data_IF_140989202213
#
_entry.id   IF_140989202213
#
_cell.length_a   1.000
_cell.length_b   1.000
_cell.length_c   1.000
_cell.angle_alpha   90.00
_cell.angle_beta   90.00
_cell.angle_gamma   90.00
#
_symmetry.space_group_name_H-M   'P 1'
#
loop_
_entity.id
_entity.type
_entity.pdbx_description
1 polymer ?
#
# COMPACT_ATOMS: atom_id res chain seq x y z
N UNK A 1 -29.99 45.62 -83.50
CA UNK A 1 -28.43 45.28 -82.85
C UNK A 1 -27.26 44.48 -83.73
N UNK A 2 -26.35 44.98 -83.71
CA UNK A 2 -24.74 44.76 -85.01
C UNK A 2 -24.29 43.05 -84.54
N UNK A 3 -25.24 41.64 -83.39
CA UNK A 3 -24.87 40.56 -83.46
C UNK A 3 -23.15 40.71 -82.69
N UNK A 4 -22.70 41.63 -82.58
CA UNK A 4 -21.26 42.00 -82.10
C UNK A 4 -21.68 42.20 -80.20
N UNK A 5 -20.89 40.92 -79.86
CA UNK A 5 -20.82 41.04 -78.29
C UNK A 5 -19.86 40.52 -77.75
N UNK A 6 -19.29 41.47 -76.39
CA UNK A 6 -18.37 41.65 -75.22
C UNK A 6 -18.60 40.36 -74.53
N UNK A 7 -17.79 38.93 -74.32
CA UNK A 7 -17.03 38.11 -73.75
C UNK A 7 -16.61 38.77 -72.48
N UNK A 8 -16.04 38.61 -71.42
CA UNK A 8 -14.60 38.73 -70.11
C UNK A 8 -15.14 37.24 -69.04
N UNK A 9 -14.02 36.38 -69.65
CA UNK A 9 -13.72 35.35 -68.37
C UNK A 9 -13.27 36.18 -67.59
N UNK A 10 -13.46 34.81 -66.42
CA UNK A 10 -13.19 35.08 -64.77
C UNK A 10 -11.77 34.47 -65.08
N UNK A 11 -10.84 34.96 -64.10
CA UNK A 11 -9.12 34.62 -64.05
C UNK A 11 -9.24 33.14 -63.89
N UNK A 12 -10.30 32.57 -63.40
CA UNK A 12 -10.31 31.13 -62.70
C UNK A 12 -11.84 30.35 -63.78
N UNK A 13 -11.79 30.61 -65.02
CA UNK A 13 -12.43 29.81 -66.28
C UNK A 13 -11.41 29.89 -67.22
N UNK A 14 -11.25 28.96 -68.00
CA UNK A 14 -10.79 28.74 -69.02
C UNK A 14 -11.57 28.81 -70.05
N UNK A 15 -11.70 29.60 -71.62
CA UNK A 15 -12.44 29.94 -72.65
C UNK A 15 -12.07 29.66 -73.99
N UNK A 16 -12.77 29.09 -74.78
CA UNK A 16 -12.83 28.70 -76.03
C UNK A 16 -13.57 29.18 -76.93
N UNK A 17 -13.38 29.97 -77.78
CA UNK A 17 -13.94 30.74 -78.97
C UNK A 17 -14.56 29.93 -80.71
N UNK A 18 -14.89 28.93 -80.10
CA UNK A 18 -15.64 28.57 -81.73
C UNK A 18 -15.93 29.24 -82.70
N UNK A 19 -15.31 29.15 -83.57
CA UNK A 19 -16.17 29.71 -85.05
C UNK A 19 -15.89 29.19 -86.71
N UNK A 20 -16.97 28.59 -87.22
CA UNK A 20 -16.99 27.68 -88.29
C UNK A 20 -16.27 26.36 -87.61
N UNK A 21 -16.41 25.71 -86.86
CA UNK A 21 -16.01 24.60 -86.19
C UNK A 21 -14.52 24.31 -85.49
N UNK A 22 -13.85 25.39 -85.77
CA UNK A 22 -12.42 26.01 -85.24
C UNK A 22 -12.42 26.55 -84.26
N UNK A 23 -11.53 26.45 -83.07
CA UNK A 23 -10.64 27.13 -82.40
C UNK A 23 -9.81 28.07 -82.63
N UNK A 24 -10.43 29.45 -82.63
CA UNK A 24 -10.01 30.75 -83.11
C UNK A 24 -9.17 31.51 -81.79
N UNK A 25 -9.79 31.46 -80.88
CA UNK A 25 -9.20 32.28 -79.31
C UNK A 25 -9.28 31.11 -78.31
N UNK A 26 -8.22 30.81 -77.28
CA UNK A 26 -8.19 29.91 -76.07
C UNK A 26 -7.22 30.93 -75.00
N UNK A 27 -7.77 30.34 -73.88
CA UNK A 27 -6.98 31.04 -72.66
C UNK A 27 -7.65 30.86 -71.48
N UNK A 28 -6.94 31.49 -70.23
CA UNK A 28 -7.92 32.19 -69.04
C UNK A 28 -7.79 33.18 -68.54
N UNK A 29 -9.18 33.56 -68.18
CA UNK A 29 -9.27 34.97 -67.81
C UNK A 29 -9.44 35.88 -69.01
N UNK A 30 -10.04 35.60 -70.52
CA UNK A 30 -9.48 36.02 -71.65
C UNK A 30 -10.71 36.74 -71.89
N UNK A 31 -10.63 38.31 -72.41
CA UNK A 31 -11.81 38.92 -72.74
C UNK A 31 -11.37 39.20 -74.32
N UNK A 32 -12.67 39.43 -75.27
CA UNK A 32 -13.06 39.35 -76.57
C UNK A 32 -14.38 39.53 -76.67
N UNK A 33 -13.88 40.18 -77.93
CA UNK A 33 -15.62 40.45 -78.71
C UNK A 33 -15.87 39.24 -79.63
N UNK A 34 -17.06 38.70 -79.92
CA UNK A 34 -17.52 37.85 -80.32
C UNK A 34 -18.77 38.39 -81.50
N UNK A 35 -19.02 37.76 -82.71
CA UNK A 35 -20.00 37.47 -83.62
C UNK A 35 -21.05 36.59 -82.88
N UNK A 36 -22.50 37.05 -82.29
CA UNK A 36 -22.76 35.79 -81.75
C UNK A 36 -23.43 35.06 -82.78
N UNK A 37 -23.56 35.38 -83.85
CA UNK A 37 -24.53 34.47 -84.99
C UNK A 37 -23.43 33.09 -85.57
N UNK A 38 -22.59 33.65 -85.89
CA UNK A 38 -21.51 32.58 -86.20
C UNK A 38 -20.46 31.86 -85.31
N UNK A 39 -20.55 32.30 -83.75
CA UNK A 39 -19.37 32.00 -82.97
C UNK A 39 -20.19 31.51 -81.53
N UNK A 40 -19.61 29.85 -81.39
CA UNK A 40 -20.15 29.48 -80.00
C UNK A 40 -18.45 29.91 -78.63
N UNK A 41 -19.42 29.96 -77.62
CA UNK A 41 -18.16 30.17 -76.51
C UNK A 41 -19.04 28.81 -75.57
N UNK A 42 -17.95 28.59 -75.34
CA UNK A 42 -16.92 27.38 -74.49
C UNK A 42 -16.54 27.71 -72.94
N UNK A 43 -17.11 27.51 -71.85
CA UNK A 43 -16.48 28.10 -70.56
C UNK A 43 -16.16 27.25 -69.66
N UNK A 44 -15.37 26.47 -69.32
CA UNK A 44 -14.35 25.62 -68.65
C UNK A 44 -14.21 25.98 -67.22
N UNK A 45 -14.82 25.51 -65.94
CA UNK A 45 -14.32 26.17 -64.40
C UNK A 45 -13.21 25.24 -64.19
N UNK A 46 -11.92 26.15 -64.20
CA UNK A 46 -10.97 25.85 -63.46
C UNK A 46 -10.65 25.67 -62.23
N UNK A 47 -11.69 26.66 -61.04
CA UNK A 47 -11.69 26.32 -59.88
C UNK A 47 -11.66 25.02 -59.13
N UNK A 48 -11.10 24.68 -58.03
CA UNK A 48 -11.39 23.58 -57.08
C UNK A 48 -13.10 23.35 -56.87
N UNK A 49 -13.82 22.43 -57.19
CA UNK A 49 -14.90 21.90 -56.50
C UNK A 49 -15.09 21.06 -55.54
N UNK A 50 -15.98 20.87 -54.62
CA UNK A 50 -15.96 20.68 -52.97
C UNK A 50 -17.02 19.47 -53.41
N UNK A 51 -17.49 18.56 -53.17
CA UNK A 51 -19.11 17.69 -53.25
C UNK A 51 -19.05 16.57 -52.17
N UNK A 52 -19.91 16.62 -51.43
CA UNK A 52 -20.01 16.42 -49.92
C UNK A 52 -20.58 15.24 -50.14
N UNK A 53 -20.30 13.95 -49.82
CA UNK A 53 -20.97 11.91 -49.82
C UNK A 53 -21.40 11.50 -48.60
N UNK A 54 -22.52 10.94 -48.78
CA UNK A 54 -23.03 10.19 -47.93
C UNK A 54 -23.60 8.73 -48.28
N UNK A 55 -23.31 7.77 -48.04
CA UNK A 55 -22.75 6.51 -48.81
C UNK A 55 -23.89 5.33 -47.78
N UNK A 56 -24.52 4.74 -48.09
CA UNK A 56 -25.36 3.64 -47.24
C UNK A 56 -25.14 2.71 -47.73
N UNK A 57 -23.79 1.77 -47.39
CA UNK A 57 -23.73 0.51 -47.56
C UNK A 57 -24.09 -0.56 -46.76
N UNK A 58 -23.73 -1.92 -47.06
CA UNK A 58 -23.02 -2.68 -46.49
C UNK A 58 -21.89 -3.76 -46.04
N UNK A 59 -21.85 -4.03 -45.07
CA UNK A 59 -20.53 -4.63 -45.06
C UNK A 59 -20.59 -6.13 -45.30
N UNK A 60 -19.53 -6.72 -44.92
CA UNK A 60 -19.31 -8.19 -45.33
C UNK A 60 -20.50 -8.98 -44.43
N UNK A 61 -20.44 -8.21 -42.99
CA UNK A 61 -21.21 -9.15 -41.95
C UNK A 61 -22.55 -8.60 -42.04
N UNK A 62 -23.13 -8.06 -43.22
CA UNK A 62 -24.39 -7.69 -43.61
C UNK A 62 -24.77 -6.96 -42.92
N UNK A 63 -23.98 -5.73 -42.31
CA UNK A 63 -24.27 -4.69 -41.30
C UNK A 63 -24.53 -3.21 -42.42
N UNK A 64 -25.61 -2.85 -41.72
CA UNK A 64 -25.82 -1.27 -42.22
C UNK A 64 -24.78 -0.25 -41.77
N UNK A 65 -24.00 0.52 -42.70
CA UNK A 65 -22.82 1.15 -42.30
C UNK A 65 -23.20 2.39 -43.42
N UNK A 66 -23.11 3.75 -42.59
CA UNK A 66 -22.91 4.80 -43.25
C UNK A 66 -21.88 5.56 -43.86
N UNK A 67 -21.14 5.85 -44.53
CA UNK A 67 -19.77 6.37 -44.87
C UNK A 67 -19.97 7.86 -45.67
N UNK A 68 -19.40 9.08 -44.93
CA UNK A 68 -19.40 10.14 -44.92
C UNK A 68 -18.11 11.04 -45.50
N UNK A 69 -17.99 11.54 -46.61
CA UNK A 69 -17.25 12.24 -46.64
C UNK A 69 -17.27 13.45 -47.50
N UNK A 70 -16.25 13.91 -47.95
CA UNK A 70 -15.86 15.25 -49.29
C UNK A 70 -14.62 14.64 -50.23
N UNK A 71 -15.06 15.12 -51.51
CA UNK A 71 -14.12 15.19 -52.63
C UNK A 71 -13.59 16.49 -53.26
N UNK A 72 -12.60 17.09 -52.69
CA UNK A 72 -12.56 18.04 -54.04
C UNK A 72 -11.57 17.44 -55.00
N UNK A 73 -11.98 18.36 -56.32
CA UNK A 73 -11.83 18.16 -57.78
C UNK A 73 -11.55 19.77 -58.40
N UNK A 74 -10.54 18.93 -59.46
CA UNK A 74 -10.82 20.32 -60.74
C UNK A 74 -10.76 19.58 -61.83
N UNK A 75 -10.73 20.22 -63.27
CA UNK A 75 -10.21 20.27 -64.18
C UNK A 75 -9.24 21.33 -64.58
N UNK A 76 -8.08 19.91 -64.67
CA UNK A 76 -6.76 20.45 -65.00
C UNK A 76 -6.43 20.83 -66.70
N UNK A 77 -7.42 19.81 -67.44
CA UNK A 77 -7.64 19.57 -68.76
C UNK A 77 -8.73 19.97 -69.58
N UNK A 78 -8.59 21.90 -69.75
CA UNK A 78 -10.09 22.16 -70.38
C UNK A 78 -10.42 21.96 -71.56
N UNK A 79 -9.80 21.57 -72.23
CA UNK A 79 -9.77 20.94 -73.66
C UNK A 79 -10.44 19.61 -73.44
N UNK A 80 -9.94 18.89 -73.39
CA UNK A 80 -10.40 17.20 -73.14
C UNK A 80 -11.57 17.46 -72.32
N UNK A 81 -11.80 18.21 -71.33
CA UNK A 81 -13.29 18.31 -71.13
C UNK A 81 -14.18 18.19 -72.18
N UNK A 82 -13.72 19.69 -72.60
CA UNK A 82 -14.76 20.41 -73.70
C UNK A 82 -14.76 19.75 -75.01
N UNK A 83 -14.61 18.44 -74.88
CA UNK A 83 -14.55 17.17 -76.18
C UNK A 83 -15.92 16.20 -75.31
N UNK A 84 -15.56 15.95 -74.05
CA UNK A 84 -16.46 15.01 -73.70
C UNK A 84 -17.77 15.75 -72.99
N UNK A 85 -17.87 16.79 -72.93
CA UNK A 85 -18.81 17.69 -71.85
C UNK A 85 -19.23 19.31 -72.13
N UNK A 86 -20.66 19.09 -72.69
CA UNK A 86 -21.24 20.32 -73.23
C UNK A 86 -21.19 21.58 -72.32
N UNK A 87 -19.71 22.35 -72.27
CA UNK A 87 -19.41 23.61 -71.46
C UNK A 87 -20.01 24.80 -72.59
N UNK A 88 -20.80 24.89 -73.20
CA UNK A 88 -21.49 26.43 -73.96
C UNK A 88 -22.13 26.88 -73.53
N UNK A 89 -21.82 27.75 -73.52
CA UNK A 89 -22.56 29.00 -72.36
C UNK A 89 -23.06 30.26 -73.53
N UNK A 90 -24.69 30.35 -72.99
CA UNK A 90 -25.02 31.32 -73.81
C UNK A 90 -24.69 33.24 -73.47
N UNK A 91 -24.88 34.58 -74.00
CA UNK A 91 -24.59 35.90 -73.73
C UNK A 91 -24.19 35.59 -72.75
N UNK A 92 -25.54 35.69 -71.94
CA UNK A 92 -25.30 35.80 -70.39
C UNK A 92 -24.72 35.33 -69.28
N UNK A 93 -23.69 34.28 -70.08
CA UNK A 93 -22.98 33.92 -69.20
C UNK A 93 -23.19 31.99 -68.96
N UNK A 94 -24.64 32.14 -68.94
CA UNK A 94 -25.59 30.43 -68.60
C UNK A 94 -25.28 29.31 -69.59
N UNK A 95 -24.75 27.99 -68.81
CA UNK A 95 -24.32 26.72 -69.54
C UNK A 95 -25.95 26.38 -70.78
N UNK A 96 -25.91 26.28 -72.09
CA UNK A 96 -27.03 25.43 -72.66
C UNK A 96 -27.60 24.11 -72.39
N UNK A 97 -26.46 23.53 -71.74
CA UNK A 97 -26.66 22.28 -71.44
C UNK A 97 -26.53 22.15 -69.78
N UNK A 98 -27.01 20.44 -69.14
CA UNK A 98 -26.91 20.30 -67.82
C UNK A 98 -25.84 19.34 -67.74
N UNK A 99 -25.25 19.08 -68.51
CA UNK A 99 -24.19 18.09 -68.82
C UNK A 99 -22.72 18.49 -67.87
N UNK A 100 -22.19 19.69 -67.36
CA UNK A 100 -21.55 19.84 -66.52
C UNK A 100 -22.13 19.86 -65.22
N UNK A 101 -23.56 19.50 -64.77
CA UNK A 101 -24.04 18.94 -63.36
C UNK A 101 -23.68 17.74 -63.30
N UNK A 102 -24.22 17.30 -64.54
CA UNK A 102 -23.83 15.47 -64.46
C UNK A 102 -22.72 15.00 -64.03
N UNK A 103 -21.20 15.84 -64.49
CA UNK A 103 -19.90 15.77 -64.17
C UNK A 103 -20.13 14.84 -62.60
N UNK A 104 -20.86 16.23 -61.91
CA UNK A 104 -20.45 15.86 -60.35
C UNK A 104 -21.22 14.58 -60.25
N UNK A 105 -22.43 14.26 -60.69
CA UNK A 105 -22.55 12.50 -60.08
C UNK A 105 -21.56 11.60 -61.08
N UNK A 106 -21.15 11.83 -61.75
CA UNK A 106 -20.24 10.63 -62.79
C UNK A 106 -19.27 10.66 -61.60
N UNK A 107 -18.40 11.71 -61.14
CA UNK A 107 -17.34 11.51 -59.96
C UNK A 107 -18.17 10.80 -58.86
N UNK A 108 -19.62 11.35 -58.64
CA UNK A 108 -20.09 10.39 -57.00
C UNK A 108 -20.16 8.86 -57.14
N UNK A 109 -20.79 8.75 -58.84
CA UNK A 109 -20.61 7.26 -58.78
C UNK A 109 -19.17 6.75 -58.76
N UNK A 110 -18.12 6.76 -59.48
CA UNK A 110 -17.04 6.30 -59.24
C UNK A 110 -16.45 6.48 -57.82
N UNK A 111 -16.41 7.51 -56.99
CA UNK A 111 -16.32 7.52 -55.77
C UNK A 111 -17.22 6.10 -55.11
N UNK A 112 -18.18 6.23 -54.76
CA UNK A 112 -19.00 5.09 -54.59
C UNK A 112 -19.09 3.92 -54.89
N UNK A 113 -18.15 3.53 -55.99
CA UNK A 113 -17.85 2.41 -56.47
C UNK A 113 -16.69 1.93 -55.56
N UNK A 114 -16.06 2.36 -55.45
CA UNK A 114 -14.67 2.31 -54.87
C UNK A 114 -14.39 1.74 -53.31
N UNK A 115 -15.61 3.35 -52.86
CA UNK A 115 -15.94 3.18 -51.28
C UNK A 115 -16.92 1.30 -51.41
N UNK A 116 -17.41 1.34 -52.47
CA UNK A 116 -18.55 -0.34 -52.12
C UNK A 116 -17.48 -1.21 -51.95
N UNK A 117 -16.27 -1.39 -52.86
CA UNK A 117 -15.10 -2.67 -53.16
C UNK A 117 -14.89 -2.76 -52.25
N UNK A 118 -14.11 -1.63 -51.23
CA UNK A 118 -13.41 -1.57 -50.39
C UNK A 118 -14.37 -2.19 -48.83
N UNK A 119 -15.93 -1.30 -49.15
CA UNK A 119 -16.51 -2.06 -47.85
C UNK A 119 -17.04 -3.73 -47.79
N UNK A 120 -17.30 -3.89 -49.08
CA UNK A 120 -17.89 -5.60 -49.02
C UNK A 120 -16.36 -6.46 -48.95
N UNK A 121 -15.70 -5.71 -48.88
CA UNK A 121 -14.22 -6.71 -47.67
C UNK A 121 -14.47 -6.36 -46.12
N UNK A 122 -14.46 -5.64 -45.85
CA UNK A 122 -14.31 -5.68 -44.65
C UNK A 122 -15.84 -6.21 -43.70
N UNK A 123 -15.57 -6.22 -42.35
CA UNK A 123 -16.82 -6.75 -41.42
C UNK A 123 -16.72 -5.02 -40.53
N UNK A 124 -17.51 -5.28 -39.91
CA UNK A 124 -17.92 -3.79 -39.39
C UNK A 124 -17.11 -3.42 -38.38
N UNK A 125 -16.27 -4.02 -37.72
CA UNK A 125 -15.63 -3.27 -36.56
C UNK A 125 -14.31 -3.06 -37.41
N UNK A 126 -13.61 -3.70 -38.56
CA UNK A 126 -12.70 -3.32 -39.69
C UNK A 126 -13.20 -1.99 -40.21
N UNK A 127 -14.22 -1.80 -40.84
CA UNK A 127 -15.33 -0.97 -41.08
C UNK A 127 -15.18 0.48 -40.53
N UNK A 128 -15.07 0.74 -38.95
CA UNK A 128 -15.32 1.65 -38.17
C UNK A 128 -13.94 2.03 -38.13
N UNK A 129 -12.45 1.41 -38.50
CA UNK A 129 -11.37 1.74 -37.45
C UNK A 129 -10.54 1.97 -39.06
N UNK A 130 -11.48 1.94 -40.38
CA UNK A 130 -11.01 1.67 -41.89
C UNK A 130 -10.97 3.43 -42.31
N UNK A 131 -11.15 4.24 -41.50
CA UNK A 131 -11.08 5.74 -42.21
C UNK A 131 -10.03 5.82 -43.26
N UNK A 132 -8.49 5.61 -42.17
CA UNK A 132 -7.35 5.76 -42.84
C UNK A 132 -6.66 5.71 -43.89
N UNK A 133 -7.14 3.98 -44.02
CA UNK A 133 -6.87 2.86 -45.25
C UNK A 133 -7.72 3.26 -46.16
N UNK A 134 -9.25 3.80 -46.28
CA UNK A 134 -9.98 3.91 -47.11
C UNK A 134 -9.84 4.93 -47.99
N UNK A 135 -9.41 6.59 -46.98
CA UNK A 135 -9.14 7.45 -47.70
C UNK A 135 -7.56 7.25 -48.41
N UNK A 136 -6.84 6.32 -48.05
CA UNK A 136 -5.45 6.13 -48.84
C UNK A 136 -5.89 5.65 -50.26
N UNK A 137 -6.83 4.25 -50.26
CA UNK A 137 -7.09 3.82 -50.91
C UNK A 137 -7.96 4.63 -52.33
N UNK A 138 -8.27 5.61 -51.78
CA UNK A 138 -9.22 6.50 -52.55
C UNK A 138 -8.71 7.42 -53.35
N UNK A 139 -7.53 7.81 -52.46
CA UNK A 139 -6.25 8.85 -53.42
C UNK A 139 -5.81 8.07 -54.37
N UNK A 140 -5.51 6.63 -54.02
CA UNK A 140 -4.75 6.07 -55.16
C UNK A 140 -5.44 5.53 -56.48
N UNK A 141 -6.49 5.23 -55.62
CA UNK A 141 -7.61 4.24 -56.91
C UNK A 141 -8.35 5.26 -57.84
N UNK A 142 -8.82 6.63 -57.42
CA UNK A 142 -9.48 7.13 -57.84
C UNK A 142 -8.97 7.44 -58.98
N UNK A 143 -7.70 8.41 -59.06
CA UNK A 143 -6.86 8.68 -60.04
C UNK A 143 -6.67 7.75 -61.08
N UNK A 144 -6.42 6.54 -60.86
CA UNK A 144 -6.12 5.74 -62.06
C UNK A 144 -7.48 4.90 -62.62
N UNK A 145 -8.79 5.24 -62.30
CA UNK A 145 -9.38 5.25 -62.99
C UNK A 145 -9.68 5.87 -64.24
N UNK A 146 -9.85 5.39 -65.50
CA UNK A 146 -9.23 5.91 -66.75
C UNK A 146 -10.61 6.68 -67.47
N UNK A 147 -11.83 6.56 -66.81
CA UNK A 147 -12.91 7.52 -67.19
C UNK A 147 -12.19 9.15 -66.60
N UNK A 148 -12.08 9.22 -65.24
CA UNK A 148 -11.48 10.72 -65.06
C UNK A 148 -10.48 11.35 -65.51
N UNK A 149 -9.55 10.56 -65.73
CA UNK A 149 -8.14 11.16 -66.55
C UNK A 149 -8.38 11.57 -67.92
N UNK A 150 -9.52 10.87 -68.33
CA UNK A 150 -9.88 11.02 -69.79
C UNK A 150 -10.98 12.17 -70.09
N UNK A 151 -11.80 12.32 -69.15
CA UNK A 151 -12.28 14.23 -68.91
C UNK A 151 -11.15 14.62 -68.59
N UNK A 152 -10.63 14.68 -67.75
CA UNK A 152 -9.25 15.94 -67.63
C UNK A 152 -9.30 16.37 -66.17
N UNK A 153 -10.14 15.60 -65.39
CA UNK A 153 -10.61 15.80 -64.19
C UNK A 153 -9.03 15.32 -63.42
N UNK A 154 -8.93 16.26 -62.24
CA UNK A 154 -7.48 15.94 -61.32
C UNK A 154 -8.87 16.22 -59.96
N UNK A 155 -8.43 15.11 -58.34
CA UNK A 155 -8.71 14.68 -57.60
C UNK A 155 -7.88 15.38 -56.66
N UNK A 156 -8.16 16.51 -56.45
CA UNK A 156 -7.05 17.82 -55.08
C UNK A 156 -7.01 16.76 -53.81
N UNK A 157 -8.47 16.69 -53.58
CA UNK A 157 -8.06 16.29 -51.62
C UNK A 157 -9.56 15.03 -51.68
N UNK A 158 -9.73 14.02 -51.22
CA UNK A 158 -10.30 13.15 -50.35
C UNK A 158 -10.29 13.29 -49.24
N UNK A 159 -11.44 13.49 -48.28
CA UNK A 159 -11.75 13.60 -46.77
C UNK A 159 -12.82 12.82 -46.30
N UNK A 160 -12.92 12.00 -45.61
CA UNK A 160 -13.65 11.27 -44.45
C UNK A 160 -13.89 11.77 -43.65
N UNK A 161 -15.50 12.23 -43.19
CA UNK A 161 -15.71 12.77 -42.34
C UNK A 161 -16.43 11.97 -40.84
N UNK A 162 -16.55 10.90 -41.42
CA UNK A 162 -17.64 10.12 -40.34
C UNK A 162 -17.76 8.63 -41.26
N UNK A 163 -17.56 7.45 -40.35
CA UNK A 163 -17.65 6.45 -40.47
C UNK A 163 -18.88 5.59 -39.32
N UNK A 164 -20.03 5.58 -39.51
CA UNK A 164 -20.99 5.45 -38.03
C UNK A 164 -21.64 4.08 -38.86
N UNK A 165 -22.00 3.08 -37.97
CA UNK A 165 -23.04 2.27 -38.52
C UNK A 165 -24.80 2.58 -38.17
N UNK A 166 -25.36 1.56 -38.38
CA UNK A 166 -26.70 1.96 -38.18
C UNK A 166 -27.25 2.42 -36.77
N UNK A 167 -28.09 3.52 -36.35
CA UNK A 167 -28.32 4.00 -34.79
C UNK A 167 -29.04 2.67 -34.44
N UNK A 168 -29.24 1.32 -34.63
CA UNK A 168 -29.61 0.76 -33.54
C UNK A 168 -28.38 -0.90 -33.02
N UNK A 169 -27.44 -0.81 -34.19
CA UNK A 169 -26.32 -1.19 -34.28
C UNK A 169 -25.74 -0.61 -33.08
N UNK A 170 -25.34 0.86 -33.15
CA UNK A 170 -24.40 1.75 -32.74
C UNK A 170 -25.02 1.93 -31.04
N UNK A 171 -26.62 1.85 -30.67
CA UNK A 171 -26.38 1.51 -29.26
C UNK A 171 -26.04 -0.01 -29.14
N UNK A 172 -26.09 -0.88 -29.40
CA UNK A 172 -25.89 -2.68 -28.84
C UNK A 172 -24.21 -2.08 -29.17
N UNK A 173 -23.48 -2.02 -29.94
CA UNK A 173 -22.11 -1.40 -29.37
C UNK A 173 -21.82 -0.78 -28.32
N UNK A 174 -22.11 0.56 -27.70
CA UNK A 174 -22.00 1.02 -27.02
C UNK A 174 -22.36 0.02 -25.84
N UNK A 175 -23.53 -0.79 -25.49
CA UNK A 175 -24.35 -1.04 -24.61
C UNK A 175 -22.97 -2.34 -24.22
N UNK A 176 -22.58 -3.56 -25.07
CA UNK A 176 -21.50 -3.78 -25.02
C UNK A 176 -20.45 -3.66 -24.69
N UNK A 177 -19.73 -2.13 -25.18
CA UNK A 177 -18.43 -1.84 -24.85
C UNK A 177 -18.67 -1.58 -23.22
N UNK A 178 -19.88 -0.61 -22.95
CA UNK A 178 -20.24 -0.19 -21.55
C UNK A 178 -20.40 -1.44 -20.69
N UNK A 179 -20.97 -2.62 -20.97
CA UNK A 179 -21.08 -4.15 -20.38
C UNK A 179 -19.55 -4.46 -19.77
N UNK A 180 -18.54 -4.35 -20.97
CA UNK A 180 -16.87 -4.07 -21.35
C UNK A 180 -16.46 -4.09 -19.84
N UNK A 181 -16.37 -2.38 -19.89
CA UNK A 181 -15.86 -1.29 -19.05
C UNK A 181 -16.08 -1.74 -17.81
N UNK A 182 -17.86 -2.51 -16.96
CA UNK A 182 -18.02 -2.80 -16.19
C UNK A 182 -17.79 -4.05 -15.24
N UNK A 183 -17.02 -4.83 -15.85
CA UNK A 183 -16.71 -5.99 -15.89
C UNK A 183 -15.61 -5.97 -15.79
N UNK A 184 -14.44 -5.12 -16.17
CA UNK A 184 -13.53 -5.20 -16.25
C UNK A 184 -13.03 -3.55 -14.97
N UNK A 185 -13.95 -3.12 -14.65
CA UNK A 185 -14.16 -2.18 -13.26
C UNK A 185 -14.55 -3.56 -11.71
N UNK A 186 -15.21 -4.52 -12.31
CA UNK A 186 -15.68 -5.63 -11.03
C UNK A 186 -14.43 -6.34 -11.30
N UNK A 187 -13.33 -6.82 -11.72
CA UNK A 187 -12.33 -7.17 -11.97
C UNK A 187 -11.15 -6.77 -11.30
N UNK A 188 -11.32 -5.58 -11.56
CA UNK A 188 -10.02 -4.39 -10.80
C UNK A 188 -10.66 -4.91 -9.65
N UNK A 189 -12.06 -4.76 -9.09
CA UNK A 189 -12.42 -4.58 -7.80
C UNK A 189 -12.04 -6.10 -6.76
N UNK A 190 -12.37 -6.68 -7.62
CA UNK A 190 -11.79 -8.20 -6.94
C UNK A 190 -10.85 -8.47 -6.79
N UNK A 191 -9.57 -8.26 -8.07
CA UNK A 191 -8.40 -8.16 -7.85
C UNK A 191 -7.51 -7.51 -6.78
N UNK A 192 -8.19 -6.44 -6.25
CA UNK A 192 -7.96 -5.88 -4.89
C UNK A 192 -7.89 -6.08 -3.71
N UNK A 193 -9.39 -6.69 -3.84
CA UNK A 193 -10.22 -7.26 -2.94
C UNK A 193 -8.84 -9.14 -2.32
N UNK A 194 -8.71 -9.88 -3.48
CA UNK A 194 -7.87 -10.59 -3.31
C UNK A 194 -6.74 -10.48 -2.53
N UNK A 195 -5.92 -9.54 -3.19
CA UNK A 195 -4.44 -8.73 -2.79
C UNK A 195 -4.83 -8.28 -1.52
N UNK A 196 -5.74 -7.54 -0.64
CA UNK A 196 -5.96 -7.52 0.48
C UNK A 196 -6.24 -9.02 1.41
N UNK A 197 -6.93 -9.40 0.96
CA UNK A 197 -7.50 -11.05 2.01
C UNK A 197 -5.68 -11.80 1.66
N UNK A 198 -5.13 -12.24 0.93
CA UNK A 198 -4.18 -12.41 0.51
C UNK A 198 -2.87 -11.57 1.64
N UNK A 199 -2.92 -10.82 2.01
CA UNK A 199 -1.99 -9.57 2.75
C UNK A 199 -3.05 -10.17 4.09
N UNK A 200 -4.07 -10.29 4.35
CA UNK A 200 -4.68 -10.97 5.58
C UNK A 200 -4.25 -11.73 6.19
N UNK A 201 -4.10 -12.82 5.24
CA UNK A 201 -3.60 -14.41 5.57
C UNK A 201 -2.11 -14.47 5.58
N UNK A 202 -1.34 -13.73 5.52
CA UNK A 202 -0.15 -13.20 5.34
C UNK A 202 0.70 -12.86 6.47
N UNK A 203 -0.15 -11.81 7.10
CA UNK A 203 -0.30 -10.94 8.17
C UNK A 203 -0.66 -12.32 9.44
N UNK A 204 -1.70 -12.93 9.55
CA UNK A 204 -1.97 -13.95 10.21
C UNK A 204 -1.46 -14.84 10.28
N UNK A 205 -0.54 -15.61 9.31
CA UNK A 205 0.66 -16.44 9.72
C UNK A 205 1.94 -15.87 10.10
N UNK A 206 2.32 -14.70 9.97
CA UNK A 206 3.16 -14.08 10.83
C UNK A 206 3.03 -13.70 12.00
N UNK A 207 2.11 -13.25 12.46
CA UNK A 207 1.71 -13.56 13.97
C UNK A 207 1.74 -14.82 14.39
N UNK A 208 0.78 -15.70 13.85
CA UNK A 208 1.11 -17.14 14.34
C UNK A 208 2.71 -17.88 14.57
N UNK A 209 3.30 -17.39 13.90
CA UNK A 209 4.72 -17.64 13.87
C UNK A 209 5.39 -16.81 14.74
N UNK A 210 4.98 -14.94 15.07
CA UNK A 210 5.60 -14.70 16.47
C UNK A 210 4.62 -15.02 17.58
N UNK A 211 3.83 -16.02 17.83
CA UNK A 211 3.06 -16.14 19.03
C UNK A 211 3.75 -17.81 19.33
N UNK A 212 4.05 -18.97 18.30
CA UNK A 212 4.83 -19.85 18.38
C UNK A 212 6.50 -19.50 18.79
N UNK A 213 7.11 -18.22 18.59
CA UNK A 213 8.44 -17.69 18.75
C UNK A 213 8.89 -17.22 20.61
N UNK A 214 7.32 -16.65 20.61
CA UNK A 214 7.15 -15.96 22.21
C UNK A 214 6.72 -17.08 22.99
N UNK A 215 6.13 -18.25 22.98
CA UNK A 215 5.69 -19.42 23.70
C UNK A 215 6.94 -20.18 23.67
N UNK A 216 7.86 -20.39 22.71
CA UNK A 216 9.21 -21.52 23.15
C UNK A 216 10.38 -20.74 23.40
N UNK A 217 10.09 -19.35 23.68
CA UNK A 217 10.85 -17.79 24.52
C UNK A 217 10.44 -18.56 25.91
N UNK A 218 9.22 -18.17 26.15
CA UNK A 218 8.97 -18.18 27.29
C UNK A 218 8.66 -19.91 28.04
N UNK A 219 8.94 -20.51 27.71
CA UNK A 219 9.53 -21.93 27.96
C UNK A 219 11.23 -22.40 27.98
N UNK A 220 11.71 -21.81 27.28
CA UNK A 220 13.36 -21.87 27.58
C UNK A 220 13.58 -20.98 28.82
N UNK A 221 12.60 -19.67 29.08
CA UNK A 221 12.89 -18.74 29.60
C UNK A 221 12.49 -19.36 31.68
N UNK A 222 11.33 -20.39 31.65
CA UNK A 222 10.80 -20.79 32.94
C UNK A 222 11.97 -22.39 32.39
N UNK A 223 12.28 -23.17 31.65
CA UNK A 223 13.55 -24.10 32.07
C UNK A 223 14.49 -23.19 32.23
N UNK A 224 15.49 -22.43 32.29
CA UNK A 224 16.34 -21.61 32.63
C UNK A 224 16.48 -21.19 34.22
N UNK A 225 14.76 -20.70 34.35
CA UNK A 225 14.03 -20.08 36.03
C UNK A 225 14.70 -21.72 36.63
N UNK A 226 14.09 -22.43 36.53
CA UNK A 226 14.13 -23.94 36.87
C UNK A 226 15.27 -24.35 37.09
N UNK A 227 16.06 -24.68 36.24
CA UNK A 227 17.98 -24.51 36.27
C UNK A 227 18.57 -23.64 37.39
N UNK A 228 18.09 -22.37 37.21
CA UNK A 228 18.34 -21.57 38.34
C UNK A 228 18.41 -21.70 39.73
N UNK A 229 16.72 -22.14 40.11
CA UNK A 229 16.55 -22.77 41.45
C UNK A 229 16.92 -24.00 41.56
N UNK A 230 17.23 -24.98 41.08
CA UNK A 230 17.70 -25.99 41.46
C UNK A 230 19.47 -25.79 41.56
N UNK A 231 20.13 -25.17 41.19
CA UNK A 231 21.77 -24.33 41.45
C UNK A 231 21.29 -23.63 42.62
N UNK A 232 20.71 -23.01 42.72
CA UNK A 232 20.47 -22.42 44.00
C UNK A 232 20.37 -23.34 45.24
N UNK A 233 19.23 -24.63 45.29
CA UNK A 233 18.92 -25.51 46.11
C UNK A 233 20.80 -26.13 46.00
N UNK A 234 20.98 -26.40 45.11
CA UNK A 234 22.63 -27.34 45.55
C UNK A 234 23.23 -26.73 46.27
N UNK A 235 23.83 -24.88 45.85
CA UNK A 235 24.46 -23.94 46.24
C UNK A 235 24.04 -24.45 47.84
N UNK A 236 22.44 -24.16 48.45
CA UNK A 236 22.16 -24.14 49.97
C UNK A 236 22.36 -25.38 50.26
N UNK A 237 22.29 -26.78 49.88
CA UNK A 237 22.57 -27.87 50.37
C UNK A 237 23.47 -27.98 50.51
N UNK A 238 24.98 -27.52 49.69
CA UNK A 238 26.31 -27.36 49.82
C UNK A 238 26.66 -26.65 51.02
N UNK A 239 26.17 -25.15 51.01
CA UNK A 239 26.41 -24.84 52.23
C UNK A 239 25.99 -24.83 53.46
N UNK A 240 24.51 -26.15 53.71
CA UNK A 240 24.45 -26.69 54.91
C UNK A 240 25.02 -28.05 54.97
N UNK A 241 25.29 -28.42 54.08
CA UNK A 241 26.78 -29.49 54.80
C UNK A 241 28.21 -28.56 55.14
N UNK A 242 28.72 -27.70 54.79
CA UNK A 242 29.49 -27.07 55.29
C UNK A 242 29.63 -26.51 56.47
N UNK A 243 28.32 -26.01 57.04
CA UNK A 243 28.16 -25.49 57.84
C UNK A 243 27.72 -26.42 59.26
N UNK A 244 27.46 -27.86 58.52
CA UNK A 244 27.39 -29.02 59.34
C UNK A 244 28.47 -29.41 59.69
N UNK A 245 29.38 -29.63 59.04
CA UNK A 245 30.93 -29.65 59.13
C UNK A 245 31.81 -28.80 60.23
N UNK A 246 31.76 -27.48 59.84
CA UNK A 246 31.96 -26.61 60.77
C UNK A 246 31.43 -26.76 61.88
N UNK A 247 30.24 -27.21 62.61
CA UNK A 247 29.43 -27.25 63.27
C UNK A 247 30.19 -28.85 64.10
N UNK A 248 30.58 -29.68 63.33
CA UNK A 248 31.10 -30.79 64.22
C UNK A 248 32.21 -30.95 64.61
N UNK A 249 33.21 -30.12 63.85
CA UNK A 249 34.51 -29.36 63.93
C UNK A 249 34.82 -28.94 65.14
N UNK A 250 34.04 -27.65 65.82
CA UNK A 250 34.01 -27.06 66.73
C UNK A 250 33.46 -27.79 67.80
N UNK A 251 32.52 -28.80 67.72
CA UNK A 251 32.14 -29.37 68.78
C UNK A 251 33.40 -30.98 69.34
N UNK A 252 33.97 -30.93 68.24
CA UNK A 252 34.96 -32.04 68.89
C UNK A 252 36.31 -30.96 69.36
N UNK A 253 36.37 -29.90 69.10
CA UNK A 253 37.44 -28.67 69.11
C UNK A 253 36.89 -28.78 70.83
N UNK A 254 35.65 -28.49 71.06
CA UNK A 254 35.01 -28.08 72.93
C UNK A 254 35.09 -29.77 73.48
N UNK A 255 34.78 -30.67 72.67
CA UNK A 255 35.09 -32.21 73.72
C UNK A 255 36.77 -31.77 74.11
N UNK A 256 38.38 -31.50 73.15
CA UNK A 256 39.19 -31.57 73.41
C UNK A 256 39.28 -30.49 74.63
N UNK A 257 38.61 -29.53 74.38
CA UNK A 257 39.04 -27.97 75.55
C UNK A 257 38.71 -28.22 76.59
N UNK A 258 37.33 -29.51 77.07
CA UNK A 258 36.92 -29.89 78.09
C UNK A 258 37.99 -31.11 78.61
N UNK A 259 37.87 -31.49 77.67
CA UNK A 259 39.34 -32.88 78.71
C UNK A 259 40.52 -32.24 79.22
N UNK A 260 40.85 -31.10 78.67
CA UNK A 260 41.77 -30.28 78.99
C UNK A 260 41.52 -29.52 80.10
N UNK A 261 40.25 -29.03 80.15
CA UNK A 261 39.92 -28.44 81.08
C UNK A 261 39.88 -29.51 82.82
N UNK A 262 38.97 -30.19 82.12
CA UNK A 262 39.07 -31.53 83.57
C UNK A 262 40.41 -31.90 84.33
N UNK A 263 41.31 -32.16 83.51
CA UNK A 263 42.83 -32.84 83.72
C UNK A 263 43.36 -31.50 84.45
N UNK A 264 43.17 -29.88 84.08
CA UNK A 264 44.16 -28.58 84.76
C UNK A 264 43.00 -28.97 85.83
N UNK A 265 41.45 -28.64 86.00
CA UNK A 265 40.83 -28.59 87.37
C UNK A 265 41.28 -29.82 88.46
N UNK A 266 41.43 -30.79 88.23
CA UNK A 266 41.95 -32.09 88.82
C UNK A 266 43.52 -31.78 89.15
N UNK A 267 44.58 -31.40 88.53
CA UNK A 267 45.82 -30.76 89.23
C UNK A 267 45.60 -29.67 90.06
N UNK A 268 44.80 -28.74 90.05
CA UNK A 268 44.01 -27.23 90.83
C UNK A 268 43.80 -28.04 92.06
N UNK A 269 42.98 -28.85 91.43
CA UNK A 269 42.07 -30.03 93.22
C UNK A 269 43.73 -30.56 94.15
N UNK A 270 43.91 -31.40 93.60
CA UNK A 270 45.32 -32.05 94.27
C UNK A 270 46.10 -30.58 94.80
N UNK A 271 46.27 -29.56 94.25
CA UNK A 271 47.22 -28.62 94.59
C UNK A 271 46.06 -27.76 96.10
N UNK A 272 45.13 -27.64 95.47
CA UNK A 272 44.42 -27.36 96.97
C UNK A 272 44.42 -28.29 98.16
N UNK A 273 43.87 -29.62 98.01
CA UNK A 273 44.10 -30.79 98.53
C UNK A 273 45.19 -30.59 100.02
N UNK A 274 46.49 -30.79 99.18
CA UNK A 274 47.86 -30.43 99.52
C UNK A 274 47.88 -29.11 100.82
N UNK A 275 47.44 -27.83 99.98
CA UNK A 275 47.45 -26.86 101.04
C UNK A 275 46.66 -26.43 102.63
N UNK A 276 45.67 -26.77 102.11
CA UNK A 276 44.47 -27.56 102.96
C UNK A 276 45.00 -28.55 103.96
N UNK A 277 45.62 -29.66 103.71
CA UNK A 277 45.77 -30.23 104.91
C UNK A 277 47.19 -29.45 105.77
N UNK A 278 47.52 -28.64 105.05
CA UNK A 278 48.95 -28.19 106.09
C UNK A 278 48.29 -27.34 106.78
N UNK A 279 47.21 -26.42 106.56
CA UNK A 279 46.40 -25.25 107.46
C UNK A 279 45.61 -26.45 108.25
N UNK A 280 44.93 -27.58 108.55
CA UNK A 280 44.10 -27.65 109.15
C UNK A 280 45.41 -28.24 110.42
N UNK A 281 46.78 -29.00 110.01
CA UNK A 281 47.42 -29.23 110.83
C UNK A 281 48.22 -28.12 111.89
N UNK A 282 47.83 -26.82 112.12
CA UNK A 282 48.53 -25.95 112.43
C UNK A 282 47.33 -25.50 113.75
N UNK A 283 45.69 -26.06 113.47
CA UNK A 283 44.58 -25.76 114.47
C UNK A 283 44.45 -26.71 115.44
N UNK A 284 45.01 -27.40 115.96
CA UNK A 284 44.93 -28.91 116.93
C UNK A 284 44.82 -28.51 117.92
N UNK A 285 45.35 -27.16 118.97
CA UNK A 285 45.32 -26.93 120.27
C UNK A 285 44.36 -26.00 120.89
N UNK A 286 43.12 -25.36 120.15
CA UNK A 286 42.12 -24.41 120.86
C UNK A 286 40.71 -24.93 120.71
N UNK A 287 40.33 -24.56 122.49
CA UNK A 287 39.26 -24.69 122.78
C UNK A 287 37.84 -24.42 122.45
N UNK A 288 37.03 -25.22 122.40
CA UNK A 288 35.65 -25.29 121.48
C UNK A 288 34.44 -23.99 122.19
N UNK A 289 34.98 -23.23 123.29
CA UNK A 289 33.88 -21.87 123.82
C UNK A 289 34.86 -21.06 122.53
N UNK A 290 36.13 -20.51 121.95
CA UNK A 290 36.49 -20.04 121.46
C UNK A 290 36.13 -19.54 119.99
N UNK A 291 35.59 -20.81 119.32
CA UNK A 291 34.99 -20.70 117.89
C UNK A 291 33.34 -20.23 118.01
N UNK A 292 33.10 -20.46 118.61
CA UNK A 292 31.96 -19.26 119.30
C UNK A 292 31.86 -18.20 119.07
N UNK A 293 32.83 -17.48 119.67
CA UNK A 293 33.40 -15.98 119.68
C UNK A 293 34.08 -15.55 118.13
N UNK A 294 34.55 -16.47 117.53
CA UNK A 294 34.50 -16.11 116.31
C UNK A 294 33.44 -16.06 115.06
N UNK A 295 32.53 -16.57 115.07
CA UNK A 295 31.27 -16.74 114.54
C UNK A 295 30.51 -15.40 114.62
N UNK A 296 31.13 -14.57 116.07
CA UNK A 296 30.32 -13.34 115.97
C UNK A 296 30.96 -11.87 115.19
N UNK A 297 32.09 -12.09 114.33
CA UNK A 297 32.61 -11.15 113.91
C UNK A 297 32.10 -11.61 112.31
N UNK A 298 31.18 -11.89 112.06
CA UNK A 298 31.20 -12.78 110.43
C UNK A 298 29.12 -13.41 110.36
N UNK A 299 28.45 -12.55 111.70
CA UNK A 299 26.94 -12.63 111.65
C UNK A 299 26.22 -11.36 110.68
N UNK A 300 25.57 -12.35 110.23
CA UNK A 300 24.94 -11.02 108.73
C UNK A 300 24.40 -9.99 110.21
N UNK A 301 24.02 -8.74 109.79
CA UNK A 301 22.86 -8.02 110.65
C UNK A 301 21.60 -8.81 110.60
N UNK A 302 20.78 -9.56 109.81
CA UNK A 302 19.89 -10.64 110.04
C UNK A 302 19.10 -11.56 110.90
N UNK A 303 20.71 -11.87 110.67
CA UNK A 303 21.24 -13.13 112.25
C UNK A 303 21.44 -12.86 113.93
N UNK A 304 21.71 -11.44 113.34
CA UNK A 304 21.51 -11.08 115.23
C UNK A 304 20.30 -10.40 115.61
N UNK A 305 19.44 -9.60 114.87
CA UNK A 305 18.02 -9.67 114.93
C UNK A 305 17.23 -10.92 115.23
N UNK A 306 17.48 -12.18 114.52
CA UNK A 306 16.60 -13.18 114.92
C UNK A 306 17.13 -13.62 116.72
N UNK A 307 18.11 -13.43 116.71
CA UNK A 307 18.83 -13.64 118.59
C UNK A 307 17.90 -12.45 119.44
N UNK A 308 17.61 -11.19 118.85
CA UNK A 308 17.43 -10.33 120.05
C UNK A 308 15.93 -10.59 120.05
N UNK A 309 14.71 -10.93 118.92
CA UNK A 309 14.17 -11.62 118.96
C UNK A 309 13.32 -12.71 119.96
N UNK A 310 14.62 -13.68 119.75
CA UNK A 310 14.94 -14.95 120.72
C UNK A 310 14.69 -14.60 122.04
N UNK A 311 15.34 -13.86 122.51
CA UNK A 311 15.94 -13.26 123.67
C UNK A 311 14.64 -12.31 124.43
N UNK A 312 14.18 -11.31 123.43
CA UNK A 312 12.45 -10.59 124.08
C UNK A 312 11.45 -11.61 124.25
N UNK A 313 11.77 -13.37 123.46
CA UNK A 313 10.94 -13.86 123.85
C UNK A 313 11.44 -15.13 125.34
N UNK A 314 12.33 -14.77 125.96
CA UNK A 314 12.48 -15.54 126.90
C UNK A 314 12.96 -14.97 128.38
N UNK A 315 11.70 -15.32 129.12
CA UNK A 315 11.73 -14.48 130.57
C UNK A 315 10.14 -13.70 130.94
N UNK A 316 9.77 -12.98 132.12
CA UNK A 316 9.11 -13.17 132.89
C UNK A 316 8.04 -11.83 131.98
N UNK A 317 8.58 -11.43 130.95
CA UNK A 317 7.88 -9.66 130.55
C UNK A 317 7.07 -10.36 129.22
N UNK A 318 5.65 -10.42 130.09
CA UNK A 318 4.53 -10.40 128.62
C UNK A 318 4.12 -9.01 128.26
N UNK A 319 4.78 -9.03 127.31
CA UNK A 319 4.26 -8.00 125.73
C UNK A 319 3.35 -8.39 125.05
N UNK A 320 2.04 -7.76 125.37
CA UNK A 320 0.62 -8.24 124.88
C UNK A 320 0.32 -7.87 123.34
N UNK A 321 0.86 -7.18 122.62
CA UNK A 321 0.94 -7.08 121.19
C UNK A 321 2.30 -6.13 120.41
N UNK A 322 3.09 -6.53 119.84
CA UNK A 322 4.07 -5.91 119.27
C UNK A 322 3.88 -5.29 117.52
N UNK A 323 3.47 -4.01 117.66
CA UNK A 323 3.21 -3.44 116.43
C UNK A 323 4.48 -3.23 115.76
N UNK A 324 4.82 -3.92 114.63
CA UNK A 324 5.61 -3.27 113.87
C UNK A 324 5.43 -2.49 112.43
N UNK A 325 5.89 -1.56 112.90
CA UNK A 325 5.39 -0.61 111.65
C UNK A 325 6.58 -1.00 110.15
N UNK A 326 5.95 -0.64 108.98
CA UNK A 326 6.61 -1.05 107.67
C UNK A 326 7.61 -0.31 107.45
N UNK A 327 7.82 0.97 107.85
CA UNK A 327 9.26 1.53 107.63
C UNK A 327 10.32 0.90 108.57
N UNK A 328 10.24 0.68 110.19
CA UNK A 328 11.03 -0.32 110.62
C UNK A 328 11.51 -1.66 109.36
N UNK A 329 10.72 -2.15 108.62
CA UNK A 329 10.80 -3.02 107.97
C UNK A 329 11.46 -3.31 106.80
N UNK A 330 11.61 -1.78 106.74
CA UNK A 330 11.79 -1.23 105.35
C UNK A 330 13.59 -0.83 105.58
N UNK A 331 14.20 -0.54 106.96
CA UNK A 331 15.55 -0.23 107.02
C UNK A 331 16.00 -1.43 107.53
N UNK A 332 15.93 -2.07 107.45
CA UNK A 332 16.10 -3.83 107.92
C UNK A 332 16.69 -4.86 106.66
N UNK A 333 16.56 -4.13 105.49
CA UNK A 333 16.35 -4.80 103.86
C UNK A 333 17.51 -4.48 103.06
N UNK A 334 18.06 -3.57 103.45
CA UNK A 334 19.32 -2.97 102.76
C UNK A 334 20.49 -3.04 103.58
#
# INVERSE_FOLDING_TARGET
>A
MFGINFYKADPSTHVMLFKNGAVKLQGRGTSFYYYAPNASIVAVPLSSKELPFVFRMKTKDFQEITVQGQITFRIDRPEAAAQMINFSINAKGMYLSDEPEGLDERIMRSVQVVVRNAMESMNLQQALSSAKVLTSALQEQLPVQSNLQRLGIEITEVSLTAISPAPETAKALEAEVREALLRDADNAIYARRLSSIEKEKQVREEELETEKAIARKQQDLEKQALEAEREKLQQQFNMDQEKLLARTDNERKRAELVELENANSKAQADAKAYDLKAQLAAFNDIDLERLKVMNMNAARPEQLIAQAIENLTKGENKVGSLNFSPELLQSLIR
#
